data_IF_197663746881
#
_entry.id   IF_197663746881
#
_cell.length_a   1.000
_cell.length_b   1.000
_cell.length_c   1.000
_cell.angle_alpha   90.00
_cell.angle_beta   90.00
_cell.angle_gamma   90.00
#
_symmetry.space_group_name_H-M   'P 1'
#
loop_
_entity.id
_entity.type
_entity.pdbx_description
1 polymer ?
#
# COMPACT_ATOMS: atom_id res chain seq x y z
N UNK A 1 48.51 -49.09 21.46
CA UNK A 1 48.34 -48.01 20.82
C UNK A 1 46.68 -47.69 21.17
N UNK A 2 46.71 -46.24 21.73
CA UNK A 2 45.35 -45.44 22.16
C UNK A 2 46.00 -44.63 20.79
N UNK A 3 44.12 -44.40 20.04
CA UNK A 3 43.85 -43.56 18.98
C UNK A 3 43.44 -42.41 19.91
N UNK A 4 44.11 -41.43 19.78
CA UNK A 4 43.36 -40.07 20.24
C UNK A 4 42.45 -39.60 18.78
N UNK A 5 40.95 -39.41 19.24
CA UNK A 5 40.46 -38.60 18.35
C UNK A 5 40.77 -37.33 18.72
N UNK A 6 40.37 -36.17 17.78
CA UNK A 6 40.58 -34.99 17.73
C UNK A 6 39.36 -33.93 17.56
N UNK A 7 38.57 -33.89 17.92
CA UNK A 7 37.45 -33.19 18.04
C UNK A 7 37.74 -31.70 17.63
N UNK A 8 37.28 -31.42 16.08
CA UNK A 8 37.14 -30.33 15.55
C UNK A 8 35.95 -29.15 15.94
N UNK A 9 36.23 -28.31 16.53
CA UNK A 9 35.20 -27.79 17.08
C UNK A 9 35.05 -26.65 15.81
N UNK A 10 34.18 -26.60 14.87
CA UNK A 10 33.60 -25.67 13.43
C UNK A 10 32.77 -24.48 14.34
N UNK A 11 33.57 -23.32 14.89
CA UNK A 11 32.96 -22.19 14.73
C UNK A 11 32.01 -21.40 13.99
N UNK A 12 30.59 -21.19 13.91
CA UNK A 12 30.13 -20.82 12.79
C UNK A 12 29.71 -19.48 13.20
N UNK A 13 30.00 -18.70 12.09
CA UNK A 13 30.50 -17.07 12.60
C UNK A 13 28.98 -16.45 13.17
N UNK A 14 28.93 -16.19 14.08
CA UNK A 14 27.02 -15.75 14.44
C UNK A 14 27.22 -14.21 13.76
N UNK A 15 26.55 -13.91 12.72
CA UNK A 15 26.50 -12.64 12.10
C UNK A 15 25.45 -11.93 13.11
N UNK A 16 25.98 -10.89 13.80
CA UNK A 16 25.30 -10.18 14.53
C UNK A 16 24.37 -9.19 13.99
N UNK A 17 23.21 -9.72 13.70
CA UNK A 17 21.93 -8.73 12.59
C UNK A 17 21.89 -7.22 13.50
N UNK A 18 22.48 -6.09 12.62
CA UNK A 18 22.50 -4.74 13.13
C UNK A 18 21.16 -4.80 13.63
N UNK A 19 21.05 -4.30 14.97
CA UNK A 19 19.63 -3.98 15.53
C UNK A 19 19.27 -2.60 14.96
N UNK A 20 18.06 -2.84 13.93
CA UNK A 20 17.95 -1.32 14.09
C UNK A 20 17.63 -0.11 14.61
N UNK A 21 17.66 0.78 14.11
CA UNK A 21 17.77 1.78 15.14
C UNK A 21 16.05 2.48 15.58
N UNK A 22 16.27 3.22 16.80
CA UNK A 22 15.17 2.99 17.67
C UNK A 22 14.32 4.11 16.95
N UNK A 23 13.47 3.76 16.99
CA UNK A 23 12.27 4.73 16.40
C UNK A 23 11.79 3.50 14.69
N UNK A 24 12.96 3.56 13.62
CA UNK A 24 12.71 2.55 12.82
C UNK A 24 11.38 1.61 12.75
N UNK A 25 10.18 2.05 11.42
CA UNK A 25 8.82 1.24 11.24
C UNK A 25 9.03 0.00 10.34
N UNK A 26 10.13 0.28 9.74
CA UNK A 26 10.90 -0.73 8.44
C UNK A 26 11.58 -0.50 7.80
N UNK A 27 12.67 -1.45 7.30
CA UNK A 27 13.67 -1.17 6.64
C UNK A 27 13.08 -1.21 4.87
N UNK A 28 13.94 -0.72 4.10
CA UNK A 28 13.56 -0.18 2.53
C UNK A 28 13.96 -1.37 2.07
N UNK A 29 13.88 -2.09 0.79
CA UNK A 29 14.46 -2.92 -0.02
C UNK A 29 15.87 -2.71 0.29
N UNK A 30 16.43 -1.82 0.14
CA UNK A 30 17.86 -1.06 0.17
C UNK A 30 18.61 -1.37 1.21
N UNK A 31 17.80 -1.58 1.60
CA UNK A 31 18.40 -1.91 3.64
C UNK A 31 18.54 -0.88 4.67
N UNK A 32 18.04 0.30 4.14
CA UNK A 32 18.13 1.47 4.70
C UNK A 32 16.84 1.54 6.07
N UNK A 33 17.02 1.95 7.21
CA UNK A 33 15.76 1.97 8.23
C UNK A 33 15.10 3.13 7.76
N UNK A 34 13.81 2.86 7.77
CA UNK A 34 12.64 4.03 6.96
C UNK A 34 11.88 4.11 8.61
N UNK A 35 12.06 5.73 8.79
CA UNK A 35 11.55 6.09 10.33
C UNK A 35 10.44 7.14 9.88
N UNK A 36 8.62 6.58 10.84
CA UNK A 36 7.69 7.67 10.12
C UNK A 36 8.25 9.29 10.74
N UNK A 37 8.02 9.56 10.03
CA UNK A 37 7.84 11.30 10.44
C UNK A 37 6.76 11.75 11.53
N UNK A 38 6.34 11.83 12.78
CA UNK A 38 5.11 12.27 13.38
C UNK A 38 4.38 13.44 12.70
N UNK A 39 3.24 13.13 12.77
CA UNK A 39 2.38 14.29 12.88
C UNK A 39 2.82 15.62 13.18
N UNK A 40 2.17 16.47 13.17
CA UNK A 40 2.44 17.96 13.48
C UNK A 40 1.50 18.96 13.76
N UNK A 41 1.31 19.83 14.67
CA UNK A 41 0.09 21.09 14.64
C UNK A 41 -1.12 20.23 15.25
N UNK A 42 -2.05 20.94 15.12
CA UNK A 42 -3.83 20.22 15.01
C UNK A 42 -3.72 18.82 14.96
N UNK A 43 -3.32 18.59 13.34
CA UNK A 43 -3.03 17.16 12.90
C UNK A 43 -2.72 16.05 14.29
N UNK A 44 -1.49 16.37 14.31
CA UNK A 44 -1.27 15.61 16.34
C UNK A 44 -1.95 15.63 16.99
N UNK A 45 -2.22 16.46 17.55
CA UNK A 45 -3.43 16.80 18.89
C UNK A 45 -4.45 15.92 18.67
N UNK A 46 -5.34 16.13 17.60
CA UNK A 46 -6.91 15.27 16.64
C UNK A 46 -6.18 13.60 16.92
N UNK A 47 -5.23 13.33 16.16
CA UNK A 47 -4.64 12.32 16.03
C UNK A 47 -4.56 11.14 17.64
N UNK A 48 -3.96 12.22 18.26
CA UNK A 48 -3.43 11.30 19.63
C UNK A 48 -4.69 11.52 20.39
N UNK A 49 -5.67 12.17 20.20
CA UNK A 49 -6.87 12.02 21.39
C UNK A 49 -7.56 10.71 20.68
N UNK A 50 -7.86 10.87 19.12
CA UNK A 50 -8.42 9.64 18.77
C UNK A 50 -7.53 8.27 19.41
N UNK A 51 -6.35 8.44 19.21
CA UNK A 51 -5.70 7.58 19.84
C UNK A 51 -6.38 6.86 21.03
N UNK A 52 -6.38 7.92 21.93
CA UNK A 52 -6.19 8.17 23.05
C UNK A 52 -7.54 7.31 23.48
N UNK A 53 -8.82 7.71 22.59
CA UNK A 53 -10.17 7.25 22.75
C UNK A 53 -10.31 5.57 22.37
N UNK A 54 -9.67 5.25 21.57
CA UNK A 54 -9.62 4.00 20.85
C UNK A 54 -8.86 3.04 21.65
N UNK A 55 -7.92 3.67 22.67
CA UNK A 55 -7.04 2.61 23.61
C UNK A 55 -8.16 2.46 25.00
N UNK A 56 -8.53 3.77 25.52
CA UNK A 56 -9.89 2.99 26.15
C UNK A 56 -10.68 2.64 25.99
N UNK A 57 -11.50 2.29 24.87
CA UNK A 57 -12.46 1.07 24.31
C UNK A 57 -12.01 -0.22 24.00
N UNK A 58 -10.63 -0.02 23.91
CA UNK A 58 -9.62 -1.46 23.84
C UNK A 58 -9.65 -1.81 25.38
N UNK A 59 -8.86 -0.73 26.06
CA UNK A 59 -9.12 -1.76 27.72
C UNK A 59 -10.08 -2.04 27.94
N UNK A 60 -11.07 -1.38 27.58
CA UNK A 60 -12.71 -1.43 28.41
C UNK A 60 -13.20 -3.18 28.00
N UNK A 61 -12.77 -3.51 26.92
CA UNK A 61 -13.05 -4.85 25.90
C UNK A 61 -12.13 -5.41 25.29
N UNK A 62 -11.20 -6.03 25.74
CA UNK A 62 -9.80 -6.16 24.71
C UNK A 62 -10.56 -7.37 23.77
N UNK A 63 -11.39 -8.28 23.78
CA UNK A 63 -12.09 -9.22 23.08
C UNK A 63 -12.76 -8.58 22.11
N UNK A 64 -12.87 -7.06 21.84
CA UNK A 64 -13.68 -6.72 20.72
C UNK A 64 -12.83 -6.65 19.73
N UNK A 65 -13.30 -7.46 18.54
CA UNK A 65 -12.70 -7.35 16.94
C UNK A 65 -12.64 -5.67 16.31
N UNK A 66 -14.33 -5.21 16.95
CA UNK A 66 -14.00 -3.31 16.63
C UNK A 66 -12.98 -2.46 17.58
N UNK A 67 -12.81 -2.82 18.76
CA UNK A 67 -11.82 -2.47 19.23
C UNK A 67 -10.74 -2.34 18.65
N UNK A 68 -10.40 -3.68 18.51
CA UNK A 68 -8.73 -4.06 17.87
C UNK A 68 -8.59 -2.94 16.66
N UNK A 69 -9.97 -3.22 15.67
CA UNK A 69 -9.66 -3.00 14.49
C UNK A 69 -9.36 -1.40 14.65
N UNK A 70 -10.00 -0.48 15.73
CA UNK A 70 -10.12 0.85 15.58
C UNK A 70 -8.26 1.58 16.20
N UNK A 71 -8.53 0.51 17.55
CA UNK A 71 -7.08 0.64 17.87
C UNK A 71 -5.27 0.90 17.14
N UNK A 72 -5.70 -0.14 16.17
CA UNK A 72 -4.76 -0.46 15.23
C UNK A 72 -4.82 0.64 13.93
N UNK A 73 -5.59 1.01 13.55
CA UNK A 73 -6.01 2.15 12.75
C UNK A 73 -5.64 3.54 13.35
N UNK A 74 -5.77 3.81 14.20
CA UNK A 74 -5.03 4.89 15.09
C UNK A 74 -3.77 5.06 15.18
N UNK A 75 -3.21 4.26 15.40
CA UNK A 75 -1.85 3.30 15.57
C UNK A 75 -1.24 4.13 14.51
N UNK A 76 -1.77 3.43 13.33
CA UNK A 76 -1.44 3.64 11.57
C UNK A 76 -1.39 4.82 11.05
N UNK A 77 -2.52 5.42 11.22
CA UNK A 77 -2.33 7.09 10.98
C UNK A 77 -1.41 8.11 11.87
N UNK A 78 -1.06 7.40 13.25
CA UNK A 78 0.06 8.00 13.72
C UNK A 78 1.87 7.81 13.54
N UNK A 79 1.95 6.78 12.42
CA UNK A 79 2.86 6.29 11.73
C UNK A 79 3.44 5.17 12.43
N UNK A 80 3.02 4.56 13.67
CA UNK A 80 3.30 3.20 14.47
C UNK A 80 2.73 2.33 13.80
N UNK A 81 3.27 1.84 12.67
CA UNK A 81 2.66 0.61 12.21
C UNK A 81 2.87 -0.77 12.89
N UNK A 82 4.60 -1.01 13.28
CA UNK A 82 4.45 -2.08 14.23
C UNK A 82 3.72 -2.14 15.12
N UNK A 83 3.44 -1.40 16.16
CA UNK A 83 2.89 -1.47 17.07
C UNK A 83 0.80 -1.56 16.53
N UNK A 84 0.65 -1.19 15.30
CA UNK A 84 -0.50 -1.68 14.46
C UNK A 84 -1.18 -3.15 14.30
N UNK A 85 0.70 -3.48 13.75
CA UNK A 85 0.29 -5.07 13.19
C UNK A 85 0.41 -5.48 14.43
N UNK A 86 0.96 -5.08 15.64
CA UNK A 86 0.84 -5.70 16.87
C UNK A 86 -0.63 -6.42 17.46
N UNK A 87 -1.26 -4.60 17.43
CA UNK A 87 -2.90 -4.19 17.83
C UNK A 87 -4.10 -5.46 16.90
N UNK A 88 -3.92 -5.26 15.40
CA UNK A 88 -4.47 -6.30 14.52
C UNK A 88 -3.98 -7.91 15.01
N UNK A 89 -2.99 -8.31 15.29
CA UNK A 89 -2.87 -9.36 15.30
C UNK A 89 -2.80 -9.92 16.60
N UNK A 90 -3.39 -9.72 17.70
CA UNK A 90 -4.16 -9.75 19.09
C UNK A 90 -5.27 -9.92 18.38
N UNK A 91 -6.13 -9.15 17.74
CA UNK A 91 -7.41 -9.20 17.27
C UNK A 91 -7.51 -10.26 15.87
N UNK A 92 -6.65 -10.38 15.40
CA UNK A 92 -6.72 -12.00 14.74
C UNK A 92 -7.22 -13.13 15.40
N UNK A 93 -6.07 -13.34 16.99
CA UNK A 93 -5.99 -14.51 17.80
C UNK A 93 -7.74 -14.87 18.22
N UNK A 94 -8.01 -13.07 18.52
CA UNK A 94 -9.16 -13.70 19.00
C UNK A 94 -10.54 -13.85 18.47
N UNK A 95 -10.36 -13.43 17.02
CA UNK A 95 -11.31 -13.28 16.27
C UNK A 95 -10.94 -13.53 14.34
N UNK A 96 -10.24 -15.10 14.38
CA UNK A 96 -9.36 -15.70 13.14
C UNK A 96 -10.30 -15.57 12.01
N UNK A 97 -11.49 -15.19 12.05
CA UNK A 97 -12.88 -15.33 11.06
C UNK A 97 -13.11 -12.94 10.63
N UNK A 98 -12.61 -12.72 11.02
CA UNK A 98 -12.97 -11.08 10.79
C UNK A 98 -11.92 -10.62 9.77
N UNK A 99 -12.65 -10.85 8.69
CA UNK A 99 -11.95 -10.04 7.28
C UNK A 99 -11.28 -8.81 7.35
N UNK A 100 -12.33 -8.14 8.12
CA UNK A 100 -11.43 -5.96 8.28
C UNK A 100 -10.07 -6.46 9.21
N UNK A 101 -9.79 -7.00 9.89
CA UNK A 101 -8.30 -7.57 10.82
C UNK A 101 -7.45 -7.72 9.67
N UNK A 102 -7.94 -8.86 9.28
CA UNK A 102 -6.19 -9.12 8.03
C UNK A 102 -6.60 -7.93 7.06
N UNK A 103 -7.52 -7.52 6.58
CA UNK A 103 -7.63 -6.48 5.23
C UNK A 103 -6.44 -5.28 6.20
N UNK A 104 -6.92 -4.53 7.43
CA UNK A 104 -6.02 -3.59 8.16
C UNK A 104 -4.42 -3.93 8.10
N UNK A 105 -4.21 -5.20 8.75
CA UNK A 105 -3.35 -5.54 9.22
C UNK A 105 -1.82 -5.97 7.39
N UNK A 106 -2.56 -6.67 6.81
CA UNK A 106 -2.40 -6.70 5.37
C UNK A 106 -1.81 -5.34 4.51
N UNK A 107 -2.42 -4.14 4.83
CA UNK A 107 -2.49 -2.78 4.48
C UNK A 107 -1.08 -2.00 5.52
N UNK A 108 -0.95 -2.56 6.22
CA UNK A 108 0.27 -2.40 7.56
C UNK A 108 1.22 -2.99 6.88
N UNK A 109 1.29 -4.36 6.23
CA UNK A 109 2.37 -4.88 5.87
C UNK A 109 2.85 -4.82 4.46
N UNK A 110 1.96 -4.30 3.15
CA UNK A 110 2.47 -3.23 2.53
C UNK A 110 3.26 -1.96 2.65
N UNK A 111 2.73 -1.12 3.60
CA UNK A 111 3.53 0.48 4.27
C UNK A 111 4.96 -0.11 4.83
N UNK A 112 4.98 -1.19 5.03
CA UNK A 112 6.16 -2.01 6.26
C UNK A 112 7.14 -2.86 5.31
N UNK A 113 6.62 -2.87 3.74
CA UNK A 113 7.33 -3.52 2.80
C UNK A 113 7.49 -5.48 2.86
N UNK A 114 6.35 -5.82 3.48
CA UNK A 114 6.45 -7.41 4.33
C UNK A 114 5.58 -7.48 3.07
N UNK A 115 5.83 -7.75 1.76
CA UNK A 115 4.88 -8.02 0.88
C UNK A 115 4.01 -9.12 0.69
N UNK A 116 5.03 -10.47 1.36
CA UNK A 116 4.47 -11.54 1.09
C UNK A 116 3.39 -11.99 2.46
N UNK A 117 3.80 -11.39 3.63
CA UNK A 117 2.20 -10.81 4.70
C UNK A 117 1.38 -10.99 4.12
N UNK A 118 1.75 -9.58 3.62
CA UNK A 118 0.46 -8.68 2.95
C UNK A 118 -0.59 -9.45 2.38
N UNK A 119 -0.07 -10.15 1.20
CA UNK A 119 -0.44 -11.47 0.45
C UNK A 119 -1.24 -12.40 0.96
N UNK A 120 -0.85 -12.88 2.23
CA UNK A 120 -1.68 -13.61 3.02
C UNK A 120 -2.52 -13.47 3.57
N UNK A 121 -2.19 -12.27 4.20
CA UNK A 121 -3.57 -11.67 5.13
C UNK A 121 -4.51 -11.02 4.11
N UNK A 122 -4.63 -10.43 2.71
CA UNK A 122 -5.54 -10.04 2.20
C UNK A 122 -5.97 -11.06 0.96
N UNK A 123 -5.49 -12.56 0.88
CA UNK A 123 -5.82 -13.51 0.74
C UNK A 123 -6.72 -14.25 1.34
N UNK A 124 -6.19 -14.03 3.16
CA UNK A 124 -6.92 -14.77 3.41
C UNK A 124 -8.09 -13.90 3.99
N UNK A 125 -8.24 -12.12 3.89
CA UNK A 125 -9.39 -11.61 3.72
C UNK A 125 -10.87 -12.02 2.61
N UNK A 126 -9.84 -11.93 1.40
CA UNK A 126 -10.95 -12.32 0.57
C UNK A 126 -11.44 -13.61 0.25
N UNK A 127 -11.40 -14.26 1.05
CA UNK A 127 -11.93 -15.86 0.54
C UNK A 127 -13.05 -15.49 2.22
N UNK A 128 -12.58 -14.83 3.81
CA UNK A 128 -13.87 -14.67 4.62
C UNK A 128 -15.20 -13.73 3.54
N UNK A 129 -14.52 -13.45 2.72
CA UNK A 129 -15.72 -11.76 1.97
C UNK A 129 -16.56 -12.83 1.19
N UNK A 130 -16.23 -14.25 0.34
CA UNK A 130 -16.54 -14.68 -0.39
C UNK A 130 -17.47 -15.16 -0.37
N UNK A 131 -19.01 -14.26 -1.00
CA UNK A 131 -20.15 -14.52 -1.19
C UNK A 131 -21.32 -13.88 -0.27
N UNK A 132 -20.44 -13.12 0.28
CA UNK A 132 -20.51 -11.75 1.37
C UNK A 132 -21.05 -10.84 0.23
N UNK A 133 -22.74 -9.86 0.87
CA UNK A 133 -22.83 -8.47 0.52
C UNK A 133 -21.62 -7.60 0.70
N UNK A 134 -21.39 -7.08 -0.11
CA UNK A 134 -19.85 -5.46 0.35
C UNK A 134 -20.75 -4.41 1.17
N UNK A 135 -19.69 -3.94 1.99
CA UNK A 135 -20.35 -3.08 2.97
C UNK A 135 -19.60 -1.86 3.03
N UNK A 136 -19.83 -1.05 3.33
CA UNK A 136 -19.10 0.58 3.23
C UNK A 136 -17.53 0.38 4.33
N UNK A 137 -17.02 0.57 4.19
CA UNK A 137 -15.83 0.60 5.05
C UNK A 137 -16.53 2.11 5.97
N UNK A 138 -15.80 1.63 7.44
CA UNK A 138 -15.99 3.27 7.66
C UNK A 138 -14.80 3.82 7.66
N UNK A 139 -15.04 5.03 7.22
CA UNK A 139 -14.06 6.09 7.03
C UNK A 139 -13.29 6.87 8.51
N UNK A 140 -11.82 6.07 8.34
CA UNK A 140 -11.11 6.65 9.66
C UNK A 140 -10.12 8.36 9.69
N UNK A 141 -10.40 8.52 8.45
CA UNK A 141 -9.60 9.67 7.93
C UNK A 141 -10.91 10.50 6.66
N UNK A 142 -11.58 10.72 7.30
CA UNK A 142 -12.92 11.24 6.22
C UNK A 142 -12.37 12.37 5.02
N UNK A 143 -12.54 12.36 4.14
CA UNK A 143 -12.47 12.94 3.11
C UNK A 143 -13.61 14.54 3.21
N UNK A 144 -13.22 15.35 2.60
CA UNK A 144 -13.35 16.95 2.90
C UNK A 144 -14.69 17.14 2.74
N UNK A 145 -15.64 15.92 1.75
CA UNK A 145 -17.41 16.01 1.58
C UNK A 145 -17.68 15.04 2.42
N UNK A 146 -16.94 14.44 3.69
CA UNK A 146 -17.70 13.75 4.60
C UNK A 146 -18.35 12.00 3.90
N UNK A 147 -17.90 11.79 2.46
CA UNK A 147 -19.04 10.91 2.26
C UNK A 147 -17.70 9.53 2.27
N UNK A 148 -17.99 8.59 2.53
CA UNK A 148 -17.29 7.47 2.59
C UNK A 148 -17.03 6.94 1.14
N UNK A 149 -16.16 6.63 0.53
CA UNK A 149 -16.20 6.15 -0.83
C UNK A 149 -15.63 4.33 -0.99
N UNK A 150 -15.22 3.94 -0.58
CA UNK A 150 -14.31 2.88 0.12
C UNK A 150 -15.31 1.62 0.59
N UNK A 151 -15.63 0.33 0.06
CA UNK A 151 -16.20 -0.56 0.59
C UNK A 151 -14.85 -2.07 1.10
N UNK A 152 -15.21 -2.63 1.90
CA UNK A 152 -14.74 -4.01 2.48
C UNK A 152 -14.00 -4.58 1.14
N UNK A 153 -14.77 -4.98 0.65
CA UNK A 153 -14.49 -5.69 -0.89
C UNK A 153 -13.04 -5.74 -1.86
N UNK A 154 -13.83 -4.08 -2.10
CA UNK A 154 -12.57 -3.21 -2.92
C UNK A 154 -11.46 -3.09 -1.80
N UNK A 155 -11.53 -2.66 -1.02
CA UNK A 155 -10.11 -2.11 -0.46
C UNK A 155 -9.46 -3.40 -0.02
N UNK A 156 -9.69 -4.75 -0.26
CA UNK A 156 -9.66 -6.11 -0.18
C UNK A 156 -8.56 -6.32 -1.59
N UNK A 157 -9.34 -6.74 -2.57
CA UNK A 157 -9.02 -6.55 -3.87
C UNK A 157 -7.73 -5.76 -4.45
N UNK A 158 -8.08 -4.39 -4.14
CA UNK A 158 -7.20 -3.13 -4.05
C UNK A 158 -5.89 -3.57 -4.04
N UNK A 159 -5.73 -3.64 -2.66
CA UNK A 159 -4.12 -3.89 -2.04
C UNK A 159 -3.82 -5.33 -1.89
N UNK A 160 -4.82 -6.30 -2.52
CA UNK A 160 -4.10 -7.43 -2.82
C UNK A 160 -3.42 -7.58 -3.95
N UNK A 161 -4.26 -6.90 -4.91
CA UNK A 161 -3.51 -6.65 -6.00
C UNK A 161 -2.26 -5.57 -6.13
N UNK A 162 -2.57 -4.50 -5.33
CA UNK A 162 -0.80 -3.92 -5.49
C UNK A 162 0.18 -4.75 -4.56
N UNK A 163 -0.47 -5.04 -3.03
CA UNK A 163 0.97 -6.05 -2.49
C UNK A 163 1.45 -6.69 -3.89
N UNK A 164 0.74 -7.65 -4.51
CA UNK A 164 1.38 -9.04 -5.67
C UNK A 164 2.30 -7.67 -6.62
N UNK A 165 1.40 -6.80 -7.43
CA UNK A 165 2.31 -5.87 -7.89
C UNK A 165 3.55 -5.35 -7.50
N UNK A 166 3.83 -4.89 -6.30
CA UNK A 166 4.74 -4.62 -5.46
C UNK A 166 5.84 -5.63 -5.84
N UNK A 167 5.75 -6.71 -5.14
CA UNK A 167 6.55 -7.96 -5.05
C UNK A 167 7.18 -8.42 -6.52
N UNK A 168 6.65 -7.77 -7.70
CA UNK A 168 6.54 -8.45 -9.02
C UNK A 168 5.56 -9.83 -9.67
N UNK A 169 4.67 -9.85 -8.89
CA UNK A 169 3.85 -11.30 -9.22
C UNK A 169 3.12 -9.86 -9.97
N UNK A 170 2.73 -9.45 -11.08
CA UNK A 170 2.37 -8.54 -11.82
C UNK A 170 1.14 -9.73 -12.50
N UNK A 171 1.12 -11.08 -12.90
CA UNK A 171 0.21 -12.22 -13.03
C UNK A 171 -0.86 -12.34 -11.68
N UNK A 172 -0.68 -12.18 -10.50
CA UNK A 172 -1.19 -12.38 -9.80
C UNK A 172 -1.94 -10.83 -9.80
N UNK A 173 -1.11 -9.81 -9.47
CA UNK A 173 -1.91 -8.54 -9.34
C UNK A 173 -2.98 -8.44 -10.44
N UNK A 174 -2.95 -8.75 -11.67
CA UNK A 174 -4.08 -8.60 -13.35
C UNK A 174 -4.80 -9.63 -12.35
N UNK A 175 -4.83 -10.76 -12.03
CA UNK A 175 -6.17 -11.73 -11.57
C UNK A 175 -6.70 -11.09 -10.16
N UNK A 176 -6.20 -10.19 -8.99
CA UNK A 176 -6.91 -9.92 -8.28
C UNK A 176 -7.45 -8.81 -8.60
N UNK A 177 -7.49 -7.52 -9.14
CA UNK A 177 -7.86 -6.31 -9.88
C UNK A 177 -8.76 -6.55 -10.56
N UNK A 178 -8.95 -7.52 -11.80
CA UNK A 178 -10.40 -8.48 -12.45
C UNK A 178 -11.09 -8.87 -11.33
N UNK A 179 -10.90 -9.40 -10.19
CA UNK A 179 -11.75 -9.92 -9.35
C UNK A 179 -12.29 -8.74 -8.77
N UNK A 180 -11.47 -8.20 -8.07
CA UNK A 180 -12.51 -6.13 -7.72
C UNK A 180 -12.79 -5.36 -8.37
N UNK A 181 -12.84 -5.85 -9.65
CA UNK A 181 -13.63 -4.40 -10.65
C UNK A 181 -14.92 -4.45 -10.51
N UNK A 182 -15.70 -5.32 -10.52
CA UNK A 182 -17.19 -5.50 -9.81
C UNK A 182 -17.46 -4.69 -9.11
N UNK A 183 -16.64 -4.87 -7.74
CA UNK A 183 -16.86 -3.67 -6.59
C UNK A 183 -16.92 -2.70 -6.37
N UNK A 184 -15.17 -2.34 -7.25
CA UNK A 184 -14.90 -1.40 -7.37
C UNK A 184 -15.68 -0.23 -8.61
N UNK A 185 -16.53 -0.69 -9.76
CA UNK A 185 -17.38 0.10 -10.04
C UNK A 185 -18.70 0.83 -9.66
N UNK A 186 -18.78 0.41 -8.09
CA UNK A 186 -19.75 1.56 -7.21
C UNK A 186 -19.91 2.73 -7.52
N UNK A 187 -18.27 3.29 -7.77
CA UNK A 187 -18.49 4.85 -8.00
C UNK A 187 -17.19 5.00 -8.41
N UNK A 188 -17.40 6.12 -9.07
CA UNK A 188 -15.69 6.76 -9.19
C UNK A 188 -14.52 6.61 -8.95
N UNK A 189 -14.38 7.17 -7.54
CA UNK A 189 -13.08 6.87 -6.48
C UNK A 189 -12.72 5.51 -6.82
N UNK A 190 -13.26 4.35 -6.76
CA UNK A 190 -12.72 2.94 -6.62
C UNK A 190 -12.29 2.98 -8.30
N UNK A 191 -13.30 3.07 -9.21
CA UNK A 191 -13.04 2.62 -10.36
C UNK A 191 -11.71 3.40 -10.60
N UNK A 192 -11.21 4.47 -10.54
CA UNK A 192 -10.36 5.13 -10.83
C UNK A 192 -9.22 4.57 -10.28
N UNK A 193 -8.90 4.33 -9.16
CA UNK A 193 -7.95 3.52 -7.88
C UNK A 193 -7.99 2.42 -8.45
N UNK A 194 -8.58 1.81 -8.91
CA UNK A 194 -8.68 -0.20 -9.64
C UNK A 194 -8.28 0.20 -10.80
N UNK A 195 -8.50 0.97 -11.20
CA UNK A 195 -8.06 1.14 -13.21
C UNK A 195 -6.16 1.57 -13.02
N UNK A 196 -5.83 2.23 -12.32
CA UNK A 196 -5.08 2.71 -12.50
C UNK A 196 -3.64 1.85 -11.99
N UNK A 197 -4.16 1.30 -11.61
CA UNK A 197 -3.24 -0.17 -11.38
C UNK A 197 -3.02 -1.17 -12.27
N UNK A 198 -4.36 -1.46 -12.46
CA UNK A 198 -4.87 -2.00 -13.65
C UNK A 198 -4.27 -2.36 -14.74
N UNK A 199 -4.33 -0.73 -14.97
CA UNK A 199 -3.78 -0.53 -16.56
C UNK A 199 -2.25 -0.56 -15.94
N UNK A 200 -1.38 0.02 -15.19
CA UNK A 200 0.06 -0.50 -15.03
C UNK A 200 0.42 -1.79 -15.41
N UNK A 201 -0.15 -3.17 -14.63
CA UNK A 201 0.10 -4.21 -14.66
C UNK A 201 -0.28 -5.00 -15.74
N UNK A 202 -1.70 -4.97 -16.71
CA UNK A 202 -1.49 -4.82 -17.77
C UNK A 202 -0.59 -4.28 -18.61
N UNK A 203 0.60 -3.16 -18.67
CA UNK A 203 1.36 -2.79 -19.49
C UNK A 203 2.66 -3.28 -19.30
N UNK A 204 2.55 -4.06 -17.87
CA UNK A 204 3.94 -4.81 -17.25
C UNK A 204 4.08 -5.92 -18.21
N UNK A 205 2.49 -6.54 -17.97
CA UNK A 205 2.64 -7.71 -18.61
C UNK A 205 2.25 -7.72 -20.16
N UNK A 206 2.83 -6.71 -20.73
CA UNK A 206 2.99 -6.63 -22.52
C UNK A 206 1.22 -6.67 -23.20
N UNK A 207 0.38 -6.55 -22.36
CA UNK A 207 -1.13 -6.74 -22.75
C UNK A 207 -1.36 -5.52 -22.75
N UNK A 208 -0.98 -4.72 -23.88
CA UNK A 208 -1.56 -3.68 -24.85
C UNK A 208 -2.80 -2.98 -25.11
N UNK A 209 -3.46 -4.00 -25.45
CA UNK A 209 -4.77 -4.09 -26.03
C UNK A 209 -5.56 -3.97 -24.89
N UNK A 210 -5.70 -4.74 -23.85
CA UNK A 210 -6.55 -5.04 -23.15
C UNK A 210 -6.30 -3.57 -21.44
N UNK A 211 -4.92 -3.05 -21.33
CA UNK A 211 -4.84 -1.61 -21.32
C UNK A 211 -5.75 -0.79 -21.56
N UNK A 212 -5.32 -0.61 -23.11
CA UNK A 212 -6.54 0.34 -23.68
C UNK A 212 -8.16 0.14 -23.30
N UNK A 213 -8.47 -1.12 -23.62
CA UNK A 213 -9.94 -1.21 -22.99
C UNK A 213 -10.09 -1.09 -21.59
N UNK A 214 -8.91 -1.45 -20.94
CA UNK A 214 -9.36 -0.78 -19.46
C UNK A 214 -9.42 0.53 -19.05
N UNK A 215 -9.28 1.25 -20.08
CA UNK A 215 -9.12 3.09 -20.11
C UNK A 215 -10.47 3.36 -20.69
N UNK A 216 -11.37 2.56 -21.24
CA UNK A 216 -12.45 2.52 -21.67
C UNK A 216 -13.67 3.59 -20.94
N UNK A 217 -13.77 3.23 -19.78
CA UNK A 217 -14.89 3.82 -18.59
C UNK A 217 -14.24 5.33 -17.87
N UNK A 218 -12.71 5.39 -18.16
CA UNK A 218 -12.87 6.61 -17.86
C UNK A 218 -12.64 8.13 -18.21
N UNK A 219 -13.31 9.37 -18.14
CA UNK A 219 -13.79 10.05 -18.67
C UNK A 219 -12.92 11.49 -17.80
N UNK A 220 -12.87 12.75 -18.67
CA UNK A 220 -12.93 13.79 -18.21
C UNK A 220 -13.31 14.24 -16.81
N UNK A 221 -14.35 14.03 -16.97
CA UNK A 221 -15.64 14.43 -15.77
C UNK A 221 -16.08 13.20 -14.93
N UNK A 222 -15.46 12.92 -13.93
CA UNK A 222 -15.78 12.15 -13.35
C UNK A 222 -15.78 12.23 -11.83
N UNK A 223 -17.05 11.66 -11.03
CA UNK A 223 -17.09 12.27 -9.33
C UNK A 223 -16.10 11.39 -8.70
N UNK A 224 -15.27 12.08 -8.78
CA UNK A 224 -13.61 11.32 -7.81
C UNK A 224 -13.99 12.37 -6.89
N UNK A 225 -13.64 12.26 -5.51
CA UNK A 225 -13.46 12.83 -4.13
C UNK A 225 -11.60 12.74 -3.68
N UNK A 226 -11.53 11.76 -3.76
CA UNK A 226 -9.78 10.84 -3.00
C UNK A 226 -9.04 10.57 -4.18
N UNK A 227 -9.47 10.02 -4.99
CA UNK A 227 -8.65 9.61 -6.38
C UNK A 227 -8.26 10.46 -7.17
N UNK A 228 -8.15 11.87 -7.32
CA UNK A 228 -7.99 12.64 -8.12
C UNK A 228 -6.54 12.66 -8.59
N UNK A 229 -5.75 12.09 -8.03
CA UNK A 229 -3.96 11.97 -8.43
C UNK A 229 -4.22 10.71 -9.35
N UNK A 230 -4.99 9.83 -8.73
CA UNK A 230 -5.01 8.51 -10.01
C UNK A 230 -6.05 8.74 -11.52
N UNK A 231 -6.86 9.69 -10.76
CA UNK A 231 -7.22 10.15 -12.46
C UNK A 231 -6.78 10.64 -13.57
N UNK A 232 -5.69 11.63 -12.99
CA UNK A 232 -5.01 12.82 -13.70
C UNK A 232 -3.88 11.84 -14.30
N UNK A 233 -3.79 10.68 -13.57
CA UNK A 233 -2.77 9.51 -13.88
C UNK A 233 -3.62 8.97 -15.42
N UNK A 234 -4.46 8.40 -15.16
CA UNK A 234 -5.34 7.72 -16.59
C UNK A 234 -5.42 8.50 -17.59
N UNK A 235 -5.75 9.54 -17.63
CA UNK A 235 -5.85 10.68 -18.49
C UNK A 235 -4.94 10.68 -19.47
N UNK A 236 -3.40 10.83 -18.67
CA UNK A 236 -2.20 10.61 -18.96
C UNK A 236 -2.22 9.79 -19.62
N UNK A 237 -2.27 8.60 -19.32
CA UNK A 237 -2.72 6.98 -20.75
C UNK A 237 -3.56 6.89 -21.17
N UNK A 238 -4.59 7.70 -21.03
CA UNK A 238 -5.60 8.04 -22.73
C UNK A 238 -5.19 9.01 -23.37
N UNK A 239 -3.99 9.77 -22.99
CA UNK A 239 -3.13 10.74 -24.09
C UNK A 239 -4.46 12.05 -24.03
N UNK A 240 -5.02 12.14 -22.62
CA UNK A 240 -5.96 13.74 -22.55
C UNK A 240 -5.34 14.35 -21.73
N UNK A 241 -4.36 13.92 -21.47
CA UNK A 241 -3.07 15.37 -19.87
C UNK A 241 -1.61 14.58 -20.86
N UNK A 242 -0.79 15.62 -20.74
CA UNK A 242 0.54 15.64 -20.54
C UNK A 242 1.46 15.13 -19.22
N UNK A 243 2.93 14.50 -19.59
CA UNK A 243 3.40 14.40 -18.26
C UNK A 243 3.87 15.15 -17.22
N UNK A 244 4.08 16.72 -18.04
CA UNK A 244 4.21 18.06 -17.34
C UNK A 244 2.78 18.52 -15.91
N UNK A 245 1.51 18.12 -16.97
CA UNK A 245 0.46 18.41 -16.61
C UNK A 245 0.19 17.68 -15.15
N UNK A 246 0.43 16.53 -15.46
CA UNK A 246 0.46 15.61 -14.11
C UNK A 246 1.37 16.08 -12.98
N UNK A 247 2.36 16.15 -13.57
CA UNK A 247 3.84 15.97 -12.77
C UNK A 247 4.26 17.57 -12.80
N UNK A 248 4.45 18.64 -11.98
CA UNK A 248 5.59 19.84 -11.48
C UNK A 248 6.81 19.14 -11.02
N UNK A 249 7.59 18.92 -10.92
CA UNK A 249 8.94 18.62 -9.71
C UNK A 249 9.18 19.44 -9.06
N UNK A 250 8.92 21.05 -10.03
CA UNK A 250 9.63 22.13 -9.05
C UNK A 250 8.35 22.56 -8.39
N UNK A 251 7.96 22.20 -8.06
CA UNK A 251 6.15 22.78 -7.48
C UNK A 251 5.64 21.78 -6.68
N UNK A 252 5.55 20.45 -6.79
CA UNK A 252 5.15 19.69 -5.93
C UNK A 252 5.78 19.25 -4.83
N UNK A 253 5.24 19.09 -3.66
CA UNK A 253 5.65 18.11 -2.82
C UNK A 253 6.33 17.19 -2.53
N UNK A 254 6.44 16.53 -1.23
CA UNK A 254 6.87 14.97 -1.54
C UNK A 254 6.34 14.11 -1.34
N UNK A 255 4.72 14.17 -1.19
CA UNK A 255 3.60 13.28 -1.43
C UNK A 255 3.44 13.27 -3.39
N UNK A 256 3.18 14.42 -3.60
CA UNK A 256 2.52 14.86 -4.97
C UNK A 256 3.94 14.25 -5.84
N UNK A 257 4.82 14.26 -4.97
CA UNK A 257 5.98 13.74 -6.08
C UNK A 257 5.70 12.21 -5.84
N UNK A 258 6.16 11.46 -4.81
CA UNK A 258 5.50 9.69 -4.62
C UNK A 258 5.00 9.99 -5.49
N UNK A 259 3.25 10.31 -5.47
CA UNK A 259 2.38 9.71 -5.68
C UNK A 259 1.87 9.85 -7.34
N UNK A 260 2.33 10.70 -8.08
CA UNK A 260 2.15 11.17 -9.27
C UNK A 260 3.51 10.72 -9.91
N UNK A 261 4.75 11.09 -9.43
CA UNK A 261 6.08 10.57 -9.90
C UNK A 261 6.08 8.93 -10.80
N UNK A 262 5.85 8.34 -9.56
CA UNK A 262 5.58 6.60 -9.54
C UNK A 262 4.67 6.56 -10.94
N UNK A 263 3.73 6.95 -11.11
CA UNK A 263 2.55 7.15 -12.20
C UNK A 263 3.41 7.72 -13.47
N UNK A 264 3.68 8.54 -13.68
CA UNK A 264 4.48 9.09 -14.60
C UNK A 264 5.70 8.37 -15.39
N UNK A 265 6.20 8.22 -13.94
CA UNK A 265 7.99 7.24 -14.27
C UNK A 265 7.89 5.93 -14.80
N UNK A 266 6.53 5.10 -14.60
CA UNK A 266 6.04 4.17 -15.16
C UNK A 266 5.01 4.28 -16.26
N UNK A 267 4.66 5.25 -16.78
CA UNK A 267 4.27 5.40 -18.18
C UNK A 267 5.70 5.74 -18.97
N UNK A 268 6.65 6.32 -18.69
CA UNK A 268 7.63 6.42 -19.07
C UNK A 268 8.22 5.10 -19.79
N UNK A 269 8.37 3.96 -18.79
CA UNK A 269 9.13 3.16 -18.24
C UNK A 269 8.38 1.79 -19.99
N UNK A 270 7.18 1.55 -19.37
CA UNK A 270 5.98 1.14 -20.42
C UNK A 270 6.46 1.40 -21.81
N UNK A 271 6.59 3.02 -22.10
CA UNK A 271 6.71 2.98 -23.21
C UNK A 271 7.97 3.34 -23.61
N UNK A 272 9.38 2.87 -23.38
CA UNK A 272 10.31 2.65 -23.80
C UNK A 272 11.38 3.30 -23.31
N UNK A 273 11.18 4.78 -22.61
CA UNK A 273 11.68 5.37 -22.02
C UNK A 273 12.59 5.51 -20.85
N UNK A 274 13.31 4.56 -20.61
CA UNK A 274 13.92 4.36 -19.84
C UNK A 274 15.09 5.18 -18.35
N UNK A 275 15.30 6.01 -19.30
CA UNK A 275 16.01 7.23 -18.62
C UNK A 275 15.23 8.41 -18.04
N UNK A 276 14.59 8.22 -18.81
CA UNK A 276 13.07 9.43 -17.98
C UNK A 276 12.78 8.68 -16.91
N UNK A 277 12.06 7.44 -17.06
CA UNK A 277 11.49 6.92 -15.96
C UNK A 277 12.59 6.41 -14.79
N UNK A 278 13.79 5.91 -14.88
CA UNK A 278 14.77 6.38 -13.74
C UNK A 278 14.96 7.59 -13.23
N UNK A 279 15.10 8.32 -13.93
CA UNK A 279 15.14 9.81 -13.28
C UNK A 279 14.19 10.44 -12.66
N UNK A 280 13.15 10.13 -12.70
CA UNK A 280 11.59 10.34 -11.95
C UNK A 280 11.57 9.29 -10.49
N UNK A 281 11.90 8.13 -10.67
CA UNK A 281 12.04 7.36 -10.00
C UNK A 281 12.87 7.56 -8.62
N UNK A 282 14.52 8.00 -9.12
CA UNK A 282 15.20 8.44 -8.29
C UNK A 282 14.97 10.04 -7.15
N UNK A 283 14.37 10.73 -7.93
CA UNK A 283 13.91 12.14 -7.58
C UNK A 283 12.56 11.74 -6.22
N UNK A 284 11.46 10.34 -6.83
CA UNK A 284 10.82 9.80 -5.58
C UNK A 284 11.63 9.44 -4.60
N UNK A 285 12.51 8.82 -4.58
CA UNK A 285 13.19 8.02 -3.80
C UNK A 285 13.96 8.94 -2.91
N UNK A 286 14.69 10.08 -3.04
CA UNK A 286 15.36 11.40 -2.75
C UNK A 286 14.35 11.76 -1.57
N UNK A 287 12.58 11.75 -1.71
CA UNK A 287 11.84 11.98 -0.99
C UNK A 287 11.62 11.69 0.15
N UNK A 288 10.59 12.37 1.36
CA UNK A 288 10.35 11.62 2.35
C UNK A 288 9.15 10.99 2.84
N UNK A 289 8.35 11.04 1.68
CA UNK A 289 6.64 10.34 1.99
C UNK A 289 7.25 8.75 1.31
N UNK A 290 8.20 7.77 2.39
CA UNK A 290 8.36 6.53 2.02
C UNK A 290 7.38 5.66 1.96
N UNK A 291 5.99 5.96 3.29
CA UNK A 291 4.64 5.78 2.90
C UNK A 291 4.04 5.30 2.41
N UNK A 292 4.42 6.49 0.91
CA UNK A 292 3.22 6.40 -0.18
C UNK A 292 3.63 5.26 -1.04
N UNK A 293 2.27 4.62 -1.55
CA UNK A 293 2.36 3.69 -2.19
C UNK A 293 3.48 3.86 -3.98
N UNK A 294 3.08 5.04 -4.23
CA UNK A 294 3.83 5.43 -5.82
C UNK A 294 5.63 5.52 -5.00
N UNK A 295 5.76 6.00 -3.36
CA UNK A 295 7.62 5.86 -3.17
C UNK A 295 7.93 3.97 -3.00
N UNK A 296 7.12 3.42 -2.39
CA UNK A 296 7.23 1.95 -2.47
C UNK A 296 7.32 1.29 -3.73
N UNK A 297 6.42 1.31 -4.75
CA UNK A 297 6.28 0.93 -6.02
C UNK A 297 7.75 1.27 -6.82
N UNK A 298 8.38 2.80 -6.81
CA UNK A 298 9.73 3.37 -7.36
C UNK A 298 10.34 2.37 -6.45
N UNK A 299 10.97 1.96 -5.11
CA UNK A 299 11.41 1.48 -4.36
C UNK A 299 12.08 0.50 -5.05
N UNK A 300 10.68 -0.59 -5.63
CA UNK A 300 11.00 -2.05 -5.62
C UNK A 300 10.96 -2.72 -7.41
N UNK A 301 10.52 -1.12 -8.35
CA UNK A 301 10.89 -1.67 -9.60
C UNK A 301 12.52 -1.23 -9.84
N UNK A 302 12.93 -0.50 -8.94
CA UNK A 302 14.40 0.18 -8.69
C UNK A 302 15.23 -0.89 -8.38
N UNK A 303 14.94 -1.51 -7.22
CA UNK A 303 15.70 -2.56 -6.70
C UNK A 303 15.48 -4.04 -7.94
N UNK A 304 14.29 -4.27 -8.51
CA UNK A 304 14.90 -5.29 -9.57
C UNK A 304 15.17 -5.04 -10.51
N UNK A 305 15.46 -3.71 -11.10
CA UNK A 305 16.19 -3.32 -12.28
C UNK A 305 15.44 -2.91 -13.28
N UNK A 306 13.73 -2.70 -13.32
CA UNK A 306 12.95 -2.09 -13.44
C UNK A 306 11.96 -3.94 -14.29
#
# INVERSE_FOLDING_TARGET
MRIAALLVVLALPCTLAAQAPSGAEATSLSGKPLVSAPPVGDAKVRLEADLAKAQADYDRDPSSAEASIWLGRRLAYLGRYRDAIDAFSRGIAAHPEEARLYRHRGHCYITVLKFDLAIADLTKASRLVAGKKDEIEPDGAPNAAGIPRSTLQSNIWYHLGLAQYLSGDFTGALASYRAGMPVSRVNDDMLVATSDWLYMTLRRLKRDAEAVQALEPIRPQMDVLENGAYHARLLLYKGLRTPESVLNLNTADDIQIATQGYGVGNWYLVNGDRARARAIFDRVLAGKAWTAFGFIAAEADVTRGF
#
